data_IF_655352345516
#
_entry.id   IF_655352345516
#
_cell.length_a   1.000
_cell.length_b   1.000
_cell.length_c   1.000
_cell.angle_alpha   90.00
_cell.angle_beta   90.00
_cell.angle_gamma   90.00
#
_symmetry.space_group_name_H-M   'P 1'
#
loop_
_entity.id
_entity.type
_entity.pdbx_description
1 polymer ?
#
# COMPACT_ATOMS: atom_id res chain seq x y z
N UNK A 1 -5.88 -53.85 -31.42
CA UNK A 1 -5.98 -54.08 -29.71
C UNK A 1 -6.01 -52.65 -29.34
N UNK A 2 -7.49 -52.15 -29.36
CA UNK A 2 -8.46 -52.43 -28.25
C UNK A 2 -7.58 -51.48 -26.62
N UNK A 3 -7.54 -50.46 -26.82
CA UNK A 3 -8.50 -49.56 -26.05
C UNK A 3 -7.62 -49.00 -24.84
N UNK A 4 -7.93 -47.66 -23.97
CA UNK A 4 -9.26 -47.08 -23.30
C UNK A 4 -8.61 -45.80 -23.37
N UNK A 5 -10.20 -44.64 -24.01
CA UNK A 5 -9.56 -43.24 -23.18
C UNK A 5 -10.49 -42.76 -21.67
N UNK A 6 -10.24 -41.98 -21.53
CA UNK A 6 -11.13 -41.54 -20.24
C UNK A 6 -10.16 -40.12 -19.79
N UNK A 7 -11.06 -39.12 -20.28
CA UNK A 7 -11.37 -37.81 -19.84
C UNK A 7 -12.17 -37.41 -18.03
N UNK A 8 -11.72 -36.24 -17.65
CA UNK A 8 -12.68 -36.20 -16.51
C UNK A 8 -12.55 -35.09 -16.32
N UNK A 9 -13.83 -34.23 -16.84
CA UNK A 9 -14.77 -33.45 -15.96
C UNK A 9 -15.41 -33.48 -15.01
N UNK A 10 -15.10 -32.53 -14.37
CA UNK A 10 -16.21 -32.10 -12.73
C UNK A 10 -16.74 -30.50 -13.00
N UNK A 11 -17.84 -30.35 -13.11
CA UNK A 11 -18.50 -29.13 -13.12
C UNK A 11 -19.36 -29.79 -11.77
N UNK A 12 -19.50 -28.84 -11.17
CA UNK A 12 -19.86 -28.39 -9.90
C UNK A 12 -21.07 -27.18 -10.24
N UNK A 13 -22.11 -27.66 -10.55
CA UNK A 13 -23.38 -26.61 -9.88
C UNK A 13 -24.23 -26.69 -8.72
N UNK A 14 -24.04 -25.85 -7.67
CA UNK A 14 -24.61 -25.66 -6.61
C UNK A 14 -25.81 -24.74 -6.67
N UNK A 15 -27.05 -25.08 -7.06
CA UNK A 15 -27.95 -23.87 -6.63
C UNK A 15 -28.86 -24.36 -5.21
N UNK A 16 -28.79 -23.49 -4.60
CA UNK A 16 -29.83 -24.25 -3.36
C UNK A 16 -30.61 -22.73 -2.88
N UNK A 17 -31.70 -22.92 -3.31
CA UNK A 17 -32.91 -21.35 -2.43
C UNK A 17 -32.98 -22.16 -1.07
N UNK A 18 -33.33 -21.01 -0.25
CA UNK A 18 -33.52 -21.08 1.12
C UNK A 18 -35.06 -19.69 0.89
N UNK A 19 -35.67 -20.11 1.75
CA UNK A 19 -37.04 -19.08 1.63
C UNK A 19 -37.16 -18.78 3.46
N UNK A 20 -37.53 -17.07 3.24
CA UNK A 20 -37.83 -16.85 4.56
C UNK A 20 -38.21 -15.19 3.96
N UNK A 21 -39.46 -14.53 4.41
CA UNK A 21 -40.86 -15.13 4.78
C UNK A 21 -41.45 -13.30 5.75
N UNK A 22 -42.32 -13.33 5.73
CA UNK A 22 -42.60 -11.66 6.13
C UNK A 22 -42.40 -10.80 4.45
N UNK A 23 -43.43 -10.66 3.80
CA UNK A 23 -44.97 -10.16 4.06
C UNK A 23 -45.08 -8.78 5.03
N UNK A 24 -46.32 -7.72 3.97
CA UNK A 24 -46.63 -7.79 2.72
C UNK A 24 -47.56 -6.53 2.23
N UNK A 25 -47.84 -6.27 1.09
CA UNK A 25 -48.27 -5.35 0.87
C UNK A 25 -47.73 -5.12 -0.45
N UNK A 26 -49.18 -4.61 -1.69
CA UNK A 26 -49.86 -4.21 -2.52
C UNK A 26 -48.65 -4.13 -3.39
N UNK A 27 -49.69 -4.30 -4.81
CA UNK A 27 -48.72 -3.78 -6.33
C UNK A 27 -49.61 -2.64 -6.85
N UNK A 28 -49.07 -1.68 -7.49
CA UNK A 28 -49.29 -1.10 -8.78
C UNK A 28 -48.27 -1.42 -9.59
N UNK A 29 -48.84 -0.59 -10.89
CA UNK A 29 -48.35 -0.90 -12.18
C UNK A 29 -47.65 0.15 -12.28
N UNK A 30 -46.25 1.08 -12.77
CA UNK A 30 -45.99 1.88 -13.67
C UNK A 30 -44.46 2.08 -13.88
N UNK A 31 -44.23 1.79 -15.51
CA UNK A 31 -43.18 2.30 -15.95
C UNK A 31 -42.89 4.13 -15.87
N UNK A 32 -41.87 3.95 -15.63
CA UNK A 32 -40.79 5.93 -15.59
C UNK A 32 -39.62 5.97 -15.46
N UNK A 33 -39.20 7.06 -16.73
CA UNK A 33 -37.50 7.04 -16.08
C UNK A 33 -37.56 8.29 -14.92
N UNK A 34 -36.48 8.20 -14.17
CA UNK A 34 -35.87 9.06 -13.81
C UNK A 34 -35.89 10.10 -12.75
N UNK A 35 -34.89 10.65 -12.21
CA UNK A 35 -34.78 11.89 -11.04
C UNK A 35 -35.50 11.85 -9.64
N UNK A 36 -33.97 12.41 -8.93
CA UNK A 36 -33.95 12.40 -8.06
C UNK A 36 -34.28 12.03 -6.21
N UNK A 37 -33.74 11.39 -5.42
CA UNK A 37 -34.18 10.81 -3.96
C UNK A 37 -33.13 11.52 -3.01
N UNK A 38 -33.09 12.88 -2.43
CA UNK A 38 -32.11 12.76 -1.02
C UNK A 38 -32.57 12.09 -0.17
N UNK A 39 -32.53 11.50 0.66
CA UNK A 39 -32.74 9.88 0.94
C UNK A 39 -31.68 9.55 2.40
N UNK A 40 -31.66 10.09 3.34
CA UNK A 40 -30.84 9.46 4.14
C UNK A 40 -31.43 8.39 5.00
N UNK A 41 -30.42 7.40 5.29
CA UNK A 41 -30.47 6.06 5.71
C UNK A 41 -29.14 5.65 6.12
N UNK A 42 -28.98 5.84 7.39
CA UNK A 42 -27.87 5.63 8.00
C UNK A 42 -27.18 4.23 8.34
N UNK A 43 -25.77 4.09 7.44
CA UNK A 43 -25.05 3.40 8.64
C UNK A 43 -24.07 3.84 9.42
N UNK A 44 -24.15 3.26 10.61
CA UNK A 44 -23.28 3.66 11.74
C UNK A 44 -21.80 3.61 11.36
N UNK A 45 -21.01 4.40 11.23
CA UNK A 45 -19.73 4.29 11.62
C UNK A 45 -19.00 3.14 11.37
N UNK A 46 -18.71 2.69 9.89
CA UNK A 46 -17.86 1.70 9.18
C UNK A 46 -16.53 2.61 9.50
N UNK A 47 -15.95 2.04 10.35
CA UNK A 47 -14.57 2.50 10.78
C UNK A 47 -14.03 2.98 9.47
N UNK A 48 -13.29 4.20 9.10
CA UNK A 48 -12.68 4.49 7.48
C UNK A 48 -11.71 3.31 7.27
N UNK A 49 -11.54 2.47 6.28
CA UNK A 49 -10.81 1.38 6.20
C UNK A 49 -9.42 1.60 5.77
N UNK A 50 -8.35 1.49 6.24
CA UNK A 50 -6.99 2.11 6.63
C UNK A 50 -5.98 1.75 5.44
N UNK A 51 -7.38 1.27 4.07
CA UNK A 51 -7.08 1.53 2.20
C UNK A 51 -6.87 2.57 1.83
N UNK A 52 -5.42 3.26 1.59
CA UNK A 52 -6.35 4.45 0.82
C UNK A 52 -6.27 4.22 -0.68
N UNK A 53 -7.50 4.94 -1.06
CA UNK A 53 -7.66 4.75 -2.74
C UNK A 53 -6.48 5.75 -3.58
N UNK A 54 -6.09 5.46 -4.68
CA UNK A 54 -5.42 5.81 -5.71
C UNK A 54 -5.09 7.82 -5.40
N UNK A 55 -6.34 8.23 -5.28
CA UNK A 55 -6.43 10.11 -4.90
C UNK A 55 -5.29 10.25 -3.57
N UNK A 56 -5.79 9.16 -2.38
CA UNK A 56 -5.47 9.56 -1.17
C UNK A 56 -4.01 8.65 -1.24
N UNK A 57 -3.47 8.26 -1.86
CA UNK A 57 -1.63 8.00 -2.33
C UNK A 57 -0.70 9.20 -2.74
N UNK A 58 -1.79 9.65 -3.52
CA UNK A 58 -1.09 10.96 -4.54
C UNK A 58 -1.45 12.18 -2.96
N UNK A 59 -1.98 12.41 -2.12
CA UNK A 59 -1.70 13.05 -0.83
C UNK A 59 -0.76 12.27 0.24
N UNK A 60 -0.77 11.54 0.02
CA UNK A 60 0.48 11.06 1.27
C UNK A 60 1.75 10.33 0.79
N UNK A 61 1.94 10.90 -0.89
CA UNK A 61 3.39 11.10 -1.02
C UNK A 61 3.45 12.04 -0.82
N UNK A 62 5.12 12.44 -0.63
CA UNK A 62 5.24 13.90 0.07
C UNK A 62 5.72 14.61 -1.37
N UNK A 63 5.43 16.08 -1.16
CA UNK A 63 5.39 17.37 -2.04
C UNK A 63 7.20 17.40 -2.08
N UNK A 64 7.89 18.34 -2.96
CA UNK A 64 8.72 18.59 -2.95
C UNK A 64 8.78 20.20 -1.72
N UNK A 65 7.87 20.59 -1.43
CA UNK A 65 8.00 21.76 -0.40
C UNK A 65 8.10 20.92 0.99
N UNK A 66 7.05 19.74 1.25
CA UNK A 66 6.79 18.68 2.25
C UNK A 66 8.40 18.45 3.13
N UNK A 67 9.31 18.25 2.14
CA UNK A 67 11.13 17.54 1.76
C UNK A 67 11.89 18.69 2.47
N UNK A 68 11.12 20.25 2.04
CA UNK A 68 12.00 21.33 2.05
C UNK A 68 13.04 21.30 0.93
N UNK A 69 13.75 23.05 0.61
CA UNK A 69 13.86 23.49 -0.15
C UNK A 69 15.45 22.88 -0.93
N UNK A 70 15.78 22.48 -0.10
CA UNK A 70 17.05 21.36 -0.40
C UNK A 70 16.72 20.40 -1.07
N UNK A 71 15.52 19.76 -0.83
CA UNK A 71 15.66 18.29 -1.98
C UNK A 71 14.42 18.24 -3.46
N UNK A 72 15.01 18.39 -4.37
CA UNK A 72 14.19 17.88 -5.54
C UNK A 72 13.70 16.82 -5.99
N UNK A 73 12.27 16.72 -5.35
CA UNK A 73 11.88 15.13 -6.23
C UNK A 73 11.46 15.10 -7.72
N UNK A 74 11.12 14.01 -8.12
CA UNK A 74 10.86 13.45 -9.39
C UNK A 74 8.80 13.65 -9.03
N UNK A 75 8.40 13.68 -10.62
CA UNK A 75 7.56 13.06 -10.71
C UNK A 75 6.39 12.29 -9.92
N UNK A 76 5.58 12.33 -8.87
CA UNK A 76 4.83 11.36 -8.34
C UNK A 76 4.14 10.38 -9.41
N UNK A 77 4.83 8.93 -9.35
CA UNK A 77 4.01 7.90 -9.76
C UNK A 77 3.22 7.13 -8.98
N UNK A 78 1.44 6.90 -9.07
CA UNK A 78 0.62 6.23 -8.65
C UNK A 78 0.05 5.41 -9.33
N UNK A 79 -0.26 4.15 -9.30
CA UNK A 79 -0.80 3.03 -10.24
C UNK A 79 -1.69 1.93 -9.35
N UNK A 80 -2.24 0.92 -9.89
CA UNK A 80 -3.37 0.50 -9.54
C UNK A 80 -3.55 -0.85 -9.85
N UNK A 81 -4.20 -1.60 -9.26
CA UNK A 81 -4.40 -3.06 -9.85
C UNK A 81 -3.21 -3.92 -9.74
N UNK A 82 -3.62 -4.25 -11.34
CA UNK A 82 -2.52 -5.88 -11.74
C UNK A 82 -1.08 -4.93 -11.70
N UNK A 83 -0.76 -3.63 -12.17
CA UNK A 83 0.39 -3.15 -11.73
C UNK A 83 0.76 -3.00 -10.70
N UNK A 84 -0.12 -2.73 -9.65
CA UNK A 84 0.79 -2.37 -8.27
C UNK A 84 0.61 -3.61 -7.72
N UNK A 85 0.14 -4.78 -8.10
CA UNK A 85 0.32 -5.93 -7.42
C UNK A 85 1.78 -6.51 -8.58
N UNK A 86 1.83 -5.93 -8.94
CA UNK A 86 3.38 -6.72 -9.71
C UNK A 86 4.53 -5.67 -9.42
N UNK A 87 4.39 -4.59 -8.74
CA UNK A 87 5.16 -3.67 -8.10
C UNK A 87 5.40 -4.45 -7.14
N UNK A 88 4.20 -4.15 -6.12
CA UNK A 88 4.79 -5.17 -4.74
C UNK A 88 5.53 -6.06 -4.73
N UNK A 89 4.90 -6.93 -5.53
CA UNK A 89 5.41 -8.14 -5.42
C UNK A 89 7.12 -8.49 -6.20
N UNK A 90 7.34 -7.77 -6.90
CA UNK A 90 8.57 -7.56 -7.43
C UNK A 90 9.68 -6.41 -6.43
N UNK A 91 9.05 -5.65 -5.41
CA UNK A 91 9.94 -4.91 -4.26
C UNK A 91 9.64 -5.66 -2.80
N UNK A 92 8.30 -6.80 -2.71
CA UNK A 92 8.45 -6.83 -1.41
C UNK A 92 9.15 -9.04 -1.05
N UNK A 93 8.98 -9.66 -2.46
CA UNK A 93 9.28 -10.82 -2.50
C UNK A 93 8.13 -11.69 -2.20
N UNK A 94 6.61 -11.28 -2.22
CA UNK A 94 5.67 -11.22 -1.83
C UNK A 94 4.34 -11.96 -3.16
N UNK A 95 3.26 -12.30 -2.49
CA UNK A 95 1.94 -12.44 -3.54
C UNK A 95 1.55 -10.88 -4.01
N UNK A 96 1.54 -10.12 -2.58
CA UNK A 96 1.41 -8.93 -2.63
C UNK A 96 -1.05 -9.19 -2.75
N UNK A 97 -1.23 -10.71 -2.55
CA UNK A 97 -2.91 -10.15 -2.20
C UNK A 97 -3.28 -9.42 -1.48
N UNK A 98 -4.29 -8.49 -1.89
CA UNK A 98 -5.23 -7.45 -1.81
C UNK A 98 -4.37 -6.42 -1.85
N UNK A 99 -3.21 -6.38 -2.55
CA UNK A 99 -3.06 -4.58 -3.16
C UNK A 99 -4.04 -4.04 -3.85
N UNK A 100 -4.53 -2.77 -3.61
CA UNK A 100 -5.33 -2.18 -4.18
C UNK A 100 -4.47 -0.89 -5.35
N UNK A 101 -3.39 -0.35 -4.52
CA UNK A 101 -2.57 1.02 -5.52
C UNK A 101 -1.44 0.89 -4.54
N UNK A 102 -0.54 1.22 -5.56
CA UNK A 102 1.11 1.41 -5.09
C UNK A 102 1.55 3.25 -5.32
N UNK A 103 1.78 4.10 -5.47
CA UNK A 103 2.54 4.89 -5.23
C UNK A 103 4.16 5.52 -5.03
N UNK A 104 5.07 5.91 -5.74
CA UNK A 104 6.56 6.27 -6.07
C UNK A 104 7.34 7.42 -5.73
N UNK A 105 7.71 8.02 -5.33
CA UNK A 105 8.22 9.29 -5.44
C UNK A 105 10.12 8.90 -5.07
N UNK A 106 10.82 9.76 -6.31
CA UNK A 106 12.58 9.62 -6.09
C UNK A 106 12.61 11.31 -5.55
N UNK A 107 13.94 11.67 -4.36
CA UNK A 107 14.61 12.87 -4.72
C UNK A 107 15.38 13.08 -4.31
N UNK A 108 16.30 13.88 -4.48
CA UNK A 108 18.00 14.49 -4.70
C UNK A 108 17.87 15.70 -4.16
N UNK A 109 19.42 15.69 -3.48
CA UNK A 109 19.44 16.90 -3.36
C UNK A 109 20.07 18.08 -4.38
N UNK A 110 19.36 19.27 -3.91
CA UNK A 110 19.60 20.10 -4.98
C UNK A 110 21.05 20.77 -5.40
N UNK A 111 21.71 20.74 -6.83
CA UNK A 111 22.47 20.66 -7.04
C UNK A 111 23.80 20.30 -6.93
N UNK A 112 23.73 18.77 -6.47
CA UNK A 112 24.77 18.00 -5.45
C UNK A 112 25.03 16.90 -6.96
N UNK A 113 26.27 16.46 -6.67
CA UNK A 113 26.70 15.41 -7.47
C UNK A 113 26.98 13.98 -6.73
N UNK A 114 26.53 14.66 -5.51
CA UNK A 114 26.19 13.43 -4.28
C UNK A 114 25.45 12.31 -5.04
N UNK A 115 25.62 10.97 -4.02
CA UNK A 115 24.34 9.88 -4.15
C UNK A 115 23.06 10.12 -3.03
N UNK A 116 22.97 11.21 -2.57
CA UNK A 116 22.36 11.72 -1.69
C UNK A 116 20.65 12.11 -2.06
N UNK A 117 19.66 10.55 -1.93
CA UNK A 117 18.68 10.56 -2.15
C UNK A 117 17.68 9.83 -1.11
N UNK A 118 16.56 10.37 -1.63
CA UNK A 118 15.31 9.00 -0.62
C UNK A 118 13.95 9.05 -1.62
N UNK A 119 13.92 8.13 -1.46
CA UNK A 119 12.94 7.16 -1.94
C UNK A 119 11.74 6.68 -1.13
N UNK A 120 10.48 6.81 -1.75
CA UNK A 120 9.20 7.17 -0.87
C UNK A 120 8.30 6.06 -1.77
N UNK A 121 7.91 4.95 -1.11
CA UNK A 121 7.54 4.06 -1.98
C UNK A 121 6.00 3.39 -1.07
N UNK A 122 5.04 3.27 -1.27
CA UNK A 122 4.01 3.07 -0.82
C UNK A 122 2.70 1.98 -1.23
N UNK A 123 2.54 0.86 -0.94
CA UNK A 123 1.34 -0.42 -1.21
C UNK A 123 0.05 -0.17 -0.12
N UNK A 124 -1.06 0.33 -0.73
CA UNK A 124 -2.57 0.23 -0.21
C UNK A 124 -2.55 -0.95 0.21
N UNK A 125 -3.28 -1.73 0.80
CA UNK A 125 -3.93 -2.99 1.01
C UNK A 125 -5.29 -3.35 1.25
N UNK A 126 -6.18 -4.01 0.77
CA UNK A 126 -7.50 -4.35 1.71
C UNK A 126 -7.33 -4.68 3.12
N UNK A 127 -6.29 -5.35 3.80
CA UNK A 127 -6.23 -5.61 4.82
C UNK A 127 -4.72 -5.11 5.67
N UNK A 128 -5.11 -5.41 6.81
CA UNK A 128 -3.54 -5.18 7.57
C UNK A 128 -3.09 -6.13 7.92
N UNK A 129 -3.69 -7.70 7.58
CA UNK A 129 -2.78 -9.03 7.57
C UNK A 129 -1.70 -9.10 6.32
N UNK A 130 -2.79 -8.90 5.03
CA UNK A 130 -1.72 -8.42 3.50
C UNK A 130 -0.72 -7.17 3.38
N UNK A 131 -0.99 -6.36 4.69
CA UNK A 131 0.09 -5.45 4.61
C UNK A 131 1.19 -5.76 5.79
N UNK A 132 0.75 -6.32 6.72
CA UNK A 132 2.26 -7.01 7.44
C UNK A 132 2.68 -8.36 7.23
N UNK A 133 2.20 -8.96 6.15
CA UNK A 133 2.71 -10.17 5.54
C UNK A 133 4.10 -9.17 4.12
N UNK A 134 3.61 -7.95 3.79
CA UNK A 134 4.66 -7.63 2.70
C UNK A 134 5.71 -6.86 3.25
N UNK A 135 5.65 -6.27 4.77
CA UNK A 135 6.99 -5.91 5.65
C UNK A 135 7.63 -6.68 6.01
N UNK A 136 6.93 -8.05 6.26
CA UNK A 136 7.72 -9.34 6.90
C UNK A 136 8.63 -9.42 5.35
N UNK A 137 8.01 -9.77 3.83
CA UNK A 137 8.53 -10.09 3.09
C UNK A 137 9.66 -9.29 2.75
N UNK A 138 9.27 -7.77 2.68
CA UNK A 138 10.64 -6.87 2.01
C UNK A 138 11.23 -6.93 3.33
N UNK A 139 11.23 -6.91 4.63
CA UNK A 139 11.99 -7.02 5.51
C UNK A 139 13.71 -7.87 5.39
N UNK A 140 12.40 -9.37 4.90
CA UNK A 140 13.13 -10.67 4.65
C UNK A 140 14.18 -10.63 3.47
N UNK A 141 13.87 -9.40 2.57
CA UNK A 141 14.34 -9.31 1.15
C UNK A 141 15.52 -8.45 1.85
N UNK A 142 15.21 -7.45 2.63
CA UNK A 142 16.48 -6.58 2.26
C UNK A 142 17.63 -6.82 3.85
N UNK A 143 17.39 -7.99 4.62
CA UNK A 143 18.24 -8.30 5.51
C UNK A 143 18.79 -9.93 4.54
N UNK A 144 18.44 -10.38 3.45
CA UNK A 144 19.37 -11.21 2.47
C UNK A 144 20.04 -10.68 1.61
N UNK A 145 20.33 -9.34 1.78
CA UNK A 145 21.04 -8.39 0.46
C UNK A 145 22.33 -8.61 0.93
N UNK A 146 23.39 -8.90 0.06
CA UNK A 146 25.03 -8.88 0.25
C UNK A 146 25.78 -7.49 0.11
N UNK A 147 26.71 -7.25 1.16
CA UNK A 147 26.59 -7.14 2.24
C UNK A 147 25.44 -7.33 3.03
N UNK A 148 25.28 -8.06 4.26
CA UNK A 148 23.92 -7.87 5.30
C UNK A 148 23.83 -6.93 5.39
N UNK A 149 22.68 -5.92 5.34
CA UNK A 149 23.13 -4.64 6.63
C UNK A 149 21.70 -5.01 7.55
N UNK A 150 22.80 -3.81 8.21
CA UNK A 150 22.68 -4.21 9.83
C UNK A 150 21.58 -3.59 10.27
N UNK A 151 20.82 -4.25 11.18
CA UNK A 151 18.95 -3.65 11.68
C UNK A 151 19.29 -2.94 13.10
N UNK A 152 18.49 -1.72 12.18
CA UNK A 152 18.89 -0.30 13.37
C UNK A 152 17.63 -0.20 13.87
N UNK A 153 17.14 0.72 14.94
CA UNK A 153 16.28 0.80 15.56
C UNK A 153 15.48 2.19 15.36
N UNK A 154 14.57 2.58 14.81
CA UNK A 154 13.89 3.49 14.50
C UNK A 154 12.35 3.65 14.67
N UNK A 155 12.09 5.00 15.31
CA UNK A 155 10.47 5.21 15.66
C UNK A 155 10.03 5.99 15.42
N UNK A 156 9.32 6.04 14.53
CA UNK A 156 8.89 6.91 13.34
C UNK A 156 6.95 7.08 13.73
N UNK A 157 6.67 6.09 14.73
CA UNK A 157 5.34 5.83 15.28
C UNK A 157 4.45 5.42 14.13
N UNK A 158 5.10 4.73 13.29
CA UNK A 158 4.45 3.55 12.54
C UNK A 158 3.35 2.37 13.41
N UNK A 159 3.02 1.84 12.99
CA UNK A 159 2.54 0.21 14.07
C UNK A 159 3.31 -0.93 13.96
N UNK A 160 3.91 -0.81 12.91
CA UNK A 160 5.59 -2.40 12.38
C UNK A 160 6.47 -1.12 11.83
N UNK A 161 7.37 -1.21 12.61
CA UNK A 161 8.84 -0.85 12.02
C UNK A 161 9.84 -1.71 11.47
N UNK A 162 10.67 -2.04 10.43
CA UNK A 162 11.64 -2.61 10.35
C UNK A 162 12.58 -1.47 9.87
N UNK A 163 13.95 -1.64 10.03
CA UNK A 163 14.99 -0.46 9.35
C UNK A 163 16.03 -0.92 9.53
N UNK A 164 16.94 -0.93 8.00
CA UNK A 164 18.61 -1.85 8.02
C UNK A 164 19.55 -0.61 7.79
N UNK A 165 20.29 -0.51 8.12
CA UNK A 165 21.56 0.72 7.74
C UNK A 165 22.82 -0.19 6.72
N UNK A 166 22.94 0.35 5.38
CA UNK A 166 23.64 -0.20 5.20
C UNK A 166 25.44 0.67 4.21
N UNK A 167 26.52 0.56 4.97
CA UNK A 167 27.60 1.41 5.17
C UNK A 167 26.82 2.52 6.04
N UNK A 168 27.98 3.44 5.97
CA UNK A 168 27.71 5.17 6.95
C UNK A 168 26.59 5.50 6.48
N UNK A 169 25.97 5.88 4.82
CA UNK A 169 24.78 6.70 4.80
C UNK A 169 23.59 6.59 3.85
N UNK A 170 23.39 5.12 4.09
CA UNK A 170 21.96 4.33 3.30
C UNK A 170 21.08 3.69 4.99
N UNK A 171 19.85 3.96 4.83
CA UNK A 171 18.92 3.66 5.66
C UNK A 171 17.90 3.37 5.25
N UNK A 172 17.37 2.16 5.14
CA UNK A 172 16.30 1.42 4.28
C UNK A 172 15.35 1.44 5.58
N UNK A 173 13.97 1.62 5.82
CA UNK A 173 12.97 1.67 6.54
C UNK A 173 11.92 1.20 6.02
N UNK A 174 10.97 -0.11 6.64
CA UNK A 174 10.17 -0.21 6.18
C UNK A 174 9.16 -0.38 7.60
N UNK A 175 7.36 -0.10 6.97
CA UNK A 175 6.85 0.66 7.89
C UNK A 175 5.80 0.30 7.31
N UNK A 176 4.57 -0.12 9.11
CA UNK A 176 2.90 -0.50 8.40
C UNK A 176 2.38 0.53 9.12
N UNK A 177 1.03 1.39 8.63
CA UNK A 177 0.04 2.34 8.99
C UNK A 177 -1.15 1.83 8.68
N UNK A 178 -1.63 1.28 9.46
CA UNK A 178 -2.91 0.88 9.37
C UNK A 178 -3.20 -0.63 8.16
N UNK A 179 -3.61 -0.23 6.91
CA UNK A 179 -3.88 -1.25 5.93
C UNK A 179 -2.31 -0.95 4.54
N UNK A 180 -1.82 0.62 5.13
CA UNK A 180 -0.59 1.12 4.10
C UNK A 180 0.94 0.48 4.62
N UNK A 181 1.57 -0.17 3.39
CA UNK A 181 3.04 -1.01 4.00
C UNK A 181 3.71 0.93 3.37
N UNK A 182 4.66 1.14 3.42
CA UNK A 182 6.09 2.30 3.30
C UNK A 182 6.99 1.95 3.32
N UNK A 183 7.94 2.29 2.16
CA UNK A 183 9.32 1.53 2.25
C UNK A 183 10.02 3.20 1.82
N UNK A 184 10.77 3.59 2.64
CA UNK A 184 12.22 5.15 2.88
C UNK A 184 13.12 4.61 2.66
N UNK A 185 13.69 4.98 1.51
CA UNK A 185 15.41 4.43 1.63
C UNK A 185 15.53 6.22 1.46
N UNK A 186 16.43 6.05 2.76
CA UNK A 186 17.39 7.52 2.88
C UNK A 186 18.82 6.98 2.79
N UNK A 187 19.22 7.85 1.59
CA UNK A 187 20.80 7.83 1.45
C UNK A 187 21.17 9.20 1.25
N UNK A 188 21.88 10.26 2.88
CA UNK A 188 22.10 10.76 3.23
C UNK A 188 23.83 10.89 3.57
N UNK A 189 24.61 11.55 3.08
CA UNK A 189 25.84 11.71 3.23
C UNK A 189 26.64 12.14 4.64
N UNK A 190 25.72 13.35 5.53
CA UNK A 190 25.86 13.65 6.83
C UNK A 190 25.28 13.83 8.07
N UNK A 191 24.14 12.89 7.74
CA UNK A 191 22.78 13.23 8.69
C UNK A 191 22.62 11.69 9.38
N UNK A 192 22.69 11.90 11.01
CA UNK A 192 22.39 10.99 11.79
C UNK A 192 20.70 11.02 12.07
N UNK A 193 20.44 11.81 11.70
CA UNK A 193 18.64 11.94 11.99
C UNK A 193 17.71 12.00 10.01
N UNK A 194 18.35 12.04 9.17
CA UNK A 194 17.78 12.26 8.07
C UNK A 194 16.55 10.64 7.69
N UNK A 195 16.92 9.82 8.17
CA UNK A 195 15.91 8.83 7.90
C UNK A 195 15.35 8.17 8.79
N UNK A 196 14.94 8.98 9.99
CA UNK A 196 13.67 8.90 11.35
C UNK A 196 13.51 10.23 10.52
N UNK A 197 13.84 11.49 9.94
CA UNK A 197 13.36 12.32 9.22
C UNK A 197 11.99 12.07 8.34
N UNK A 198 12.62 11.54 6.91
CA UNK A 198 11.57 10.90 6.00
C UNK A 198 10.35 9.66 6.69
N UNK A 199 10.75 8.94 7.68
CA UNK A 199 9.91 7.96 7.69
C UNK A 199 8.56 8.47 8.79
N UNK A 200 9.37 9.65 9.77
CA UNK A 200 8.12 10.47 10.26
C UNK A 200 7.64 10.86 9.50
N UNK A 201 7.92 11.72 8.54
CA UNK A 201 7.52 12.62 7.49
C UNK A 201 6.35 11.55 6.64
N UNK A 202 6.34 10.54 6.25
CA UNK A 202 5.93 9.75 5.58
C UNK A 202 4.74 8.74 6.25
N UNK A 203 5.02 8.78 7.79
CA UNK A 203 4.55 7.88 8.61
C UNK A 203 2.62 9.24 8.72
N UNK A 204 3.62 10.60 9.23
CA UNK A 204 2.11 11.65 9.40
C UNK A 204 1.31 12.04 7.91
N UNK A 205 1.81 11.47 6.51
CA UNK A 205 1.67 12.08 5.53
C UNK A 205 0.10 11.25 5.30
N UNK A 206 0.68 9.40 5.67
CA UNK A 206 -0.07 8.62 5.49
C UNK A 206 -1.60 8.70 6.64
N UNK A 207 -1.39 9.33 7.65
CA UNK A 207 -1.93 9.54 8.84
C UNK A 207 -2.98 10.34 8.55
N UNK A 208 -2.83 11.56 7.66
CA UNK A 208 -2.92 13.03 7.09
C UNK A 208 -4.11 12.33 5.77
N UNK A 209 -3.84 11.11 4.94
CA UNK A 209 -4.61 10.92 3.67
C UNK A 209 -5.83 9.91 4.05
N UNK A 210 -5.48 9.37 5.29
CA UNK A 210 -6.75 8.28 5.31
C UNK A 210 -7.96 9.06 6.33
#
# INVERSE_FOLDING_TARGET
MKSVVRGTVCGVALMAALTGCGGGGDADAGAAVGVVGIGGGGEKGKKKSGTLSVPQLWSALPTNEALGDVWVGDDLAVIDGERARQACAEETGTACNGVVAAGHKEAAVRGDASSDRAEFTLFSFDSQQAASAAVKGLAAKMASREPAPQPTKLAAGADETEAFTNGRNRTDVVMRVGNVVAYVLASVSEDNGSALRMATLQVDLIKKAA
#
